data_IF_239911476502
#
_entry.id   IF_239911476502
#
_cell.length_a   1.000
_cell.length_b   1.000
_cell.length_c   1.000
_cell.angle_alpha   90.00
_cell.angle_beta   90.00
_cell.angle_gamma   90.00
#
_symmetry.space_group_name_H-M   'P 1'
#
loop_
_entity.id
_entity.type
_entity.pdbx_description
1 polymer ?
#
# COMPACT_ATOMS: atom_id res chain seq x y z
N UNK A 1 7.28 -10.20 -0.65
CA UNK A 1 6.15 -9.85 -1.65
C UNK A 1 5.83 -10.93 -2.55
N UNK A 2 7.05 -11.81 -2.79
CA UNK A 2 6.69 -12.89 -3.57
C UNK A 2 5.86 -14.26 -3.01
N UNK A 3 5.66 -14.48 -1.65
CA UNK A 3 5.26 -15.59 -1.39
C UNK A 3 3.74 -15.21 -0.86
N UNK A 4 3.57 -13.76 -0.48
CA UNK A 4 1.95 -12.50 -0.66
C UNK A 4 1.01 -13.13 -1.90
N UNK A 5 2.16 -12.83 -3.42
CA UNK A 5 2.03 -13.38 -4.32
C UNK A 5 1.17 -14.46 -4.94
N UNK A 6 2.02 -15.48 -4.28
CA UNK A 6 2.08 -16.76 -4.24
C UNK A 6 0.75 -17.50 -3.64
N UNK A 7 0.59 -17.09 -2.18
CA UNK A 7 -0.49 -17.11 -1.37
C UNK A 7 -1.75 -17.03 -2.21
N UNK A 8 -1.72 -15.63 -2.71
CA UNK A 8 -3.47 -15.05 -3.17
C UNK A 8 -3.50 -16.33 -4.72
N UNK A 9 -2.70 -16.64 -5.23
CA UNK A 9 -2.67 -17.31 -6.72
C UNK A 9 -3.38 -18.50 -5.69
N UNK A 10 -2.63 -19.45 -5.35
CA UNK A 10 -3.62 -20.76 -4.83
C UNK A 10 -4.26 -20.44 -4.08
N UNK A 11 -5.14 -19.04 -3.24
CA UNK A 11 -6.53 -18.65 -2.47
C UNK A 11 -7.60 -18.87 -4.51
N UNK A 12 -7.23 -18.04 -4.89
CA UNK A 12 -7.62 -17.89 -5.86
C UNK A 12 -8.01 -19.52 -6.99
N UNK A 13 -6.94 -20.45 -6.63
CA UNK A 13 -7.54 -21.76 -6.99
C UNK A 13 -8.67 -22.57 -6.32
N UNK A 14 -8.68 -21.83 -4.77
CA UNK A 14 -9.55 -22.86 -4.13
C UNK A 14 -10.53 -22.17 -4.06
N UNK A 15 -11.31 -20.37 -4.19
CA UNK A 15 -12.00 -19.27 -3.52
C UNK A 15 -12.68 -19.16 -4.84
N UNK A 16 -13.56 -19.80 -5.84
CA UNK A 16 -13.91 -19.39 -6.98
C UNK A 16 -14.25 -18.17 -6.82
N UNK A 17 -14.98 -17.27 -5.10
CA UNK A 17 -15.31 -16.13 -5.04
C UNK A 17 -13.70 -14.82 -5.25
N UNK A 18 -13.06 -15.60 -5.10
CA UNK A 18 -11.88 -14.47 -4.95
C UNK A 18 -11.22 -14.07 -6.04
N UNK A 19 -11.26 -12.73 -6.57
CA UNK A 19 -10.91 -11.94 -7.45
C UNK A 19 -9.58 -11.19 -6.53
N UNK A 20 -8.48 -11.08 -7.72
CA UNK A 20 -7.12 -10.30 -7.71
C UNK A 20 -7.27 -9.28 -8.43
N UNK A 21 -7.04 -7.76 -8.48
CA UNK A 21 -6.69 -7.12 -9.14
C UNK A 21 -5.47 -6.27 -8.73
N UNK A 22 -4.84 -5.64 -9.54
CA UNK A 22 -3.79 -4.39 -9.50
C UNK A 22 -4.40 -3.32 -9.18
N UNK A 23 -3.73 -3.02 -8.25
CA UNK A 23 -4.29 -1.72 -7.67
C UNK A 23 -3.29 -0.05 -8.43
N UNK A 24 -2.31 -0.21 -8.33
CA UNK A 24 -1.24 1.10 -8.89
C UNK A 24 -0.20 0.47 -9.74
N UNK A 25 0.54 0.92 -10.22
CA UNK A 25 1.46 0.73 -11.20
C UNK A 25 0.73 0.78 -13.09
N UNK A 26 -0.28 1.65 -13.10
CA UNK A 26 -0.46 2.05 -14.66
C UNK A 26 0.48 3.09 -14.95
N UNK A 27 0.42 3.35 -16.36
CA UNK A 27 0.65 4.74 -16.91
C UNK A 27 -0.29 5.75 -16.16
N UNK A 28 1.04 6.76 -15.86
CA UNK A 28 -0.03 7.80 -15.15
C UNK A 28 -1.19 8.58 -16.03
N UNK A 29 -2.38 9.06 -15.81
CA UNK A 29 -3.02 9.74 -16.67
C UNK A 29 -3.27 11.51 -16.18
N UNK A 30 -3.13 12.52 -17.25
CA UNK A 30 -2.61 13.60 -17.50
C UNK A 30 -3.92 14.29 -16.70
N UNK A 31 -3.09 15.06 -15.70
CA UNK A 31 -4.20 15.80 -14.29
C UNK A 31 -4.90 15.04 -13.20
N UNK A 32 -4.46 13.45 -13.73
CA UNK A 32 -5.04 12.87 -12.41
C UNK A 32 -3.92 12.09 -11.51
N UNK A 33 -4.36 12.47 -9.81
CA UNK A 33 -2.97 11.91 -9.12
C UNK A 33 -2.81 10.35 -9.54
N UNK A 34 -1.84 10.12 -8.68
CA UNK A 34 -1.39 8.45 -8.63
C UNK A 34 -2.81 7.68 -7.68
N UNK A 35 -2.79 8.76 -6.54
CA UNK A 35 -3.49 8.06 -5.48
C UNK A 35 -5.67 8.30 -6.23
N UNK A 36 -5.60 9.25 -6.39
CA UNK A 36 -7.15 9.11 -7.00
C UNK A 36 -7.45 7.94 -8.30
N UNK A 37 -6.02 7.79 -8.54
CA UNK A 37 -6.38 6.42 -10.00
C UNK A 37 -6.67 5.19 -9.31
N UNK A 38 -5.49 4.89 -8.52
CA UNK A 38 -6.19 3.73 -7.47
C UNK A 38 -7.64 3.80 -6.96
N UNK A 39 -8.10 4.71 -6.58
CA UNK A 39 -9.11 5.29 -6.28
C UNK A 39 -10.10 4.43 -6.89
N UNK A 40 -10.14 5.01 -8.16
CA UNK A 40 -11.09 4.99 -9.27
C UNK A 40 -10.89 3.17 -9.50
N UNK A 41 -10.14 2.84 -9.89
CA UNK A 41 -9.89 0.95 -9.41
C UNK A 41 -10.70 0.60 -8.19
N UNK A 42 -10.87 1.13 -7.29
CA UNK A 42 -10.99 0.53 -6.06
C UNK A 42 -13.01 0.69 -6.39
N UNK A 43 -13.16 1.83 -7.10
CA UNK A 43 -14.40 2.37 -6.75
C UNK A 43 -15.29 1.02 -8.42
N UNK A 44 -14.15 0.97 -9.56
CA UNK A 44 -14.74 -0.40 -10.74
C UNK A 44 -14.60 -1.61 -10.13
N UNK A 45 -13.57 -2.15 -9.35
CA UNK A 45 -14.36 -3.31 -8.29
C UNK A 45 -14.85 -3.25 -7.25
N UNK A 46 -15.74 -2.03 -7.12
CA UNK A 46 -16.97 -2.13 -5.76
C UNK A 46 -18.04 -2.22 -6.93
N UNK A 47 -18.05 -1.75 -8.27
CA UNK A 47 -19.36 -1.84 -9.08
C UNK A 47 -19.45 -3.13 -9.72
N UNK A 48 -18.37 -3.81 -10.00
CA UNK A 48 -18.78 -4.80 -10.29
C UNK A 48 -18.72 -5.72 -9.30
N UNK A 49 -18.89 -5.46 -8.26
CA UNK A 49 -18.91 -6.49 -7.01
C UNK A 49 -19.80 -5.54 -5.54
N UNK A 50 -20.70 -5.93 -5.94
CA UNK A 50 -21.50 -4.32 -5.06
C UNK A 50 -21.89 -5.16 -3.73
N UNK A 51 -21.79 -6.59 -3.42
CA UNK A 51 -21.83 -7.22 -2.31
C UNK A 51 -20.65 -7.92 -1.93
N UNK A 52 -19.47 -7.48 -2.33
CA UNK A 52 -17.92 -8.30 -2.04
C UNK A 52 -17.39 -7.40 -1.58
N UNK A 53 -16.47 -7.97 -0.70
CA UNK A 53 -15.19 -7.18 0.26
C UNK A 53 -14.52 -6.47 -0.17
N UNK A 54 -13.67 -5.53 -0.69
CA UNK A 54 -12.73 -5.05 -1.26
C UNK A 54 -11.68 -4.71 -0.64
N UNK A 55 -10.80 -5.77 -0.60
CA UNK A 55 -9.44 -5.30 0.07
C UNK A 55 -7.87 -4.50 -0.59
N UNK A 56 -7.41 -3.37 -0.09
CA UNK A 56 -6.80 -3.15 -0.50
C UNK A 56 -5.61 -3.40 0.47
N UNK A 57 -4.35 -3.74 -0.31
CA UNK A 57 -3.01 -3.76 0.62
C UNK A 57 -2.47 -2.39 -0.33
N UNK A 58 -1.80 -1.63 0.56
CA UNK A 58 -1.04 0.02 0.36
C UNK A 58 -0.15 0.13 1.30
N UNK A 59 0.39 1.34 1.41
CA UNK A 59 1.52 1.83 2.15
C UNK A 59 0.15 2.74 3.02
N UNK A 60 0.49 3.08 4.22
CA UNK A 60 0.19 3.89 4.94
C UNK A 60 -0.55 5.37 4.59
N UNK A 61 0.52 6.27 3.65
CA UNK A 61 0.18 7.23 3.08
C UNK A 61 -1.27 7.35 2.13
N UNK A 62 -1.42 5.61 1.50
CA UNK A 62 -2.24 5.91 0.30
C UNK A 62 -4.01 5.64 0.57
N UNK A 63 -3.50 4.83 2.59
CA UNK A 63 -5.40 4.71 2.55
C UNK A 63 -5.61 5.23 3.80
N UNK A 64 -5.26 6.69 3.67
CA UNK A 64 -5.88 7.93 4.65
C UNK A 64 -6.88 8.19 4.50
N UNK A 65 -8.01 8.59 5.35
CA UNK A 65 -9.01 8.90 5.18
C UNK A 65 -8.87 11.02 5.20
N UNK A 66 -7.61 11.43 5.17
CA UNK A 66 -7.65 12.86 5.43
C UNK A 66 -6.45 13.31 4.55
N UNK A 67 -6.21 14.23 4.48
CA UNK A 67 -5.08 14.94 3.29
C UNK A 67 -3.91 14.81 4.66
N UNK A 68 -2.86 14.85 3.86
CA UNK A 68 -1.40 15.31 4.54
C UNK A 68 -1.49 16.78 4.92
N UNK A 69 -1.90 17.26 6.24
CA UNK A 69 -1.77 18.95 6.37
C UNK A 69 -1.07 19.35 6.09
N UNK A 70 -0.18 19.39 5.25
CA UNK A 70 0.99 20.48 5.24
C UNK A 70 1.40 20.02 3.45
N UNK A 71 2.20 21.16 2.85
CA UNK A 71 3.10 21.42 2.08
C UNK A 71 3.77 21.01 1.96
N UNK A 72 4.93 20.26 1.13
CA UNK A 72 6.16 20.00 1.30
C UNK A 72 7.05 21.17 0.03
N UNK A 73 7.89 21.72 0.82
CA UNK A 73 8.69 22.84 -0.39
C UNK A 73 7.43 23.74 -1.04
N UNK A 74 6.58 24.12 -0.39
CA UNK A 74 5.70 24.72 -1.62
C UNK A 74 4.87 23.69 -2.29
N UNK A 75 4.61 22.73 -2.62
CA UNK A 75 4.30 21.47 -3.28
C UNK A 75 2.68 20.96 -2.51
N UNK A 76 1.61 20.93 -3.11
CA UNK A 76 0.48 20.44 -2.13
C UNK A 76 0.61 19.21 -2.74
N UNK A 77 0.55 17.90 -1.31
CA UNK A 77 0.48 17.14 -1.63
C UNK A 77 -0.84 16.54 -2.12
N UNK A 78 -0.88 15.40 -3.21
CA UNK A 78 -2.13 15.59 -3.78
C UNK A 78 -3.06 14.63 -2.35
N UNK A 79 -4.34 14.33 -2.39
CA UNK A 79 -5.22 13.98 -1.60
C UNK A 79 -4.63 12.19 -1.97
N UNK A 80 -4.64 11.76 -0.19
CA UNK A 80 -4.85 10.32 -0.39
C UNK A 80 -5.83 9.55 -0.97
N UNK A 81 -5.40 8.29 -1.72
CA UNK A 81 -6.83 7.26 -2.25
C UNK A 81 -7.73 7.34 -1.53
N UNK A 82 -7.58 7.43 0.13
CA UNK A 82 -8.73 7.09 1.17
C UNK A 82 -9.71 8.26 1.05
N UNK A 83 -9.46 9.82 0.73
CA UNK A 83 -9.95 10.47 0.71
C UNK A 83 -11.14 10.34 -0.25
N UNK A 84 -11.04 10.18 -1.87
CA UNK A 84 -11.48 9.93 -2.74
C UNK A 84 -12.64 8.37 -2.71
N UNK A 85 -12.36 7.96 -1.56
CA UNK A 85 -12.94 6.76 -1.42
C UNK A 85 -14.32 7.50 -0.20
N UNK A 86 -14.33 8.43 0.33
CA UNK A 86 -15.00 8.98 1.11
C UNK A 86 -16.58 8.03 1.07
N UNK A 87 -17.15 8.34 -0.03
CA UNK A 87 -18.56 7.82 -0.29
C UNK A 87 -18.69 6.60 0.10
N UNK A 88 -17.69 5.88 -0.10
CA UNK A 88 -17.80 4.12 0.44
C UNK A 88 -18.16 3.81 2.19
N UNK A 89 -17.69 4.84 3.11
CA UNK A 89 -17.31 4.97 4.47
C UNK A 89 -16.03 3.63 4.58
N UNK A 90 -14.99 4.02 3.86
CA UNK A 90 -13.75 2.63 4.21
C UNK A 90 -13.39 2.83 5.12
N UNK A 91 -13.29 1.23 5.95
CA UNK A 91 -12.50 1.21 7.08
C UNK A 91 -10.89 0.94 6.74
N UNK A 92 -9.93 1.96 7.25
CA UNK A 92 -8.51 1.92 6.89
C UNK A 92 -7.90 1.82 8.12
N UNK A 93 -6.90 0.72 8.41
CA UNK A 93 -5.96 0.35 8.78
C UNK A 93 -4.44 0.98 8.65
N UNK A 94 -4.15 1.79 9.50
CA UNK A 94 -2.63 2.05 9.48
C UNK A 94 -1.73 0.65 10.12
N UNK A 95 -0.60 0.71 9.54
CA UNK A 95 -0.11 -0.62 9.97
C UNK A 95 1.25 0.50 10.94
N UNK A 96 1.93 -0.35 12.36
CA UNK A 96 2.43 0.42 12.99
C UNK A 96 3.68 -0.86 13.37
N UNK A 97 5.28 -0.49 12.89
CA UNK A 97 6.09 -1.15 13.09
C UNK A 97 7.02 -0.94 14.19
N UNK A 98 7.95 -1.39 15.23
CA UNK A 98 8.71 -1.23 15.73
C UNK A 98 10.01 -1.29 15.82
N UNK A 99 10.19 -0.63 14.39
CA UNK A 99 11.38 -0.80 13.52
C UNK A 99 11.62 -2.11 12.77
N UNK A 100 12.97 -2.39 12.39
CA UNK A 100 13.36 -3.43 11.75
C UNK A 100 14.17 -2.98 10.00
N UNK A 101 13.11 -3.73 9.05
CA UNK A 101 14.02 -3.62 7.66
C UNK A 101 12.80 -3.20 6.51
N UNK A 102 12.93 -2.92 5.92
CA UNK A 102 12.17 -2.72 4.64
C UNK A 102 12.82 -2.73 3.52
N UNK A 103 12.45 -3.01 2.17
CA UNK A 103 12.83 -2.47 1.13
C UNK A 103 12.77 -1.35 0.44
N UNK A 104 13.32 -0.66 0.16
CA UNK A 104 12.75 0.67 -0.36
C UNK A 104 13.77 1.06 -1.74
N UNK A 105 13.07 2.11 -2.63
CA UNK A 105 13.43 2.47 -3.37
C UNK A 105 13.50 3.90 -3.87
N UNK A 106 14.54 4.46 -3.08
CA UNK A 106 14.98 6.07 -2.48
C UNK A 106 15.98 5.90 -2.12
N UNK A 107 16.90 7.32 -3.09
CA UNK A 107 17.11 7.08 -4.42
C UNK A 107 17.68 6.12 -5.32
N UNK A 108 18.56 4.69 -3.95
CA UNK A 108 18.58 3.19 -4.77
C UNK A 108 17.73 2.76 -3.76
N UNK A 109 17.49 1.33 -5.10
CA UNK A 109 16.73 0.05 -4.47
C UNK A 109 17.63 -0.79 -3.44
N UNK A 110 16.64 -1.23 -2.36
CA UNK A 110 18.17 -2.44 -1.33
C UNK A 110 16.86 -2.11 -0.24
N UNK A 111 17.52 -3.00 0.89
CA UNK A 111 17.34 -3.28 2.12
C UNK A 111 17.37 -1.71 2.89
N UNK A 112 16.45 -1.67 3.91
CA UNK A 112 17.11 -0.21 4.55
C UNK A 112 16.48 -0.47 5.73
N UNK A 113 17.35 -0.31 6.95
CA UNK A 113 17.01 -0.10 8.33
C UNK A 113 15.84 0.79 8.54
N UNK A 114 14.92 0.97 9.04
CA UNK A 114 14.17 1.82 9.60
C UNK A 114 14.14 1.69 11.36
N UNK A 115 14.66 2.92 12.01
CA UNK A 115 14.47 2.88 12.98
C UNK A 115 13.13 2.78 13.92
N UNK A 116 13.23 2.12 14.96
CA UNK A 116 12.30 2.28 15.85
C UNK A 116 11.78 4.31 16.34
N UNK A 117 10.19 4.11 15.94
CA UNK A 117 9.61 4.94 16.19
C UNK A 117 9.27 5.10 18.02
N UNK A 118 9.16 6.92 18.54
CA UNK A 118 9.17 6.71 19.71
C UNK A 118 8.05 5.81 20.77
N UNK A 119 6.98 4.98 19.27
CA UNK A 119 5.90 4.40 20.25
C UNK A 119 6.32 2.34 20.14
N UNK A 120 7.59 2.84 19.77
CA UNK A 120 7.98 1.22 19.60
C UNK A 120 8.02 -0.14 20.54
N UNK A 121 7.67 0.75 21.74
CA UNK A 121 7.51 -0.23 22.72
C UNK A 121 6.31 -0.78 22.85
N UNK A 122 5.01 -0.19 22.41
CA UNK A 122 3.46 -0.55 22.33
C UNK A 122 3.50 -1.36 20.74
N UNK A 123 4.43 -0.89 20.21
CA UNK A 123 4.40 -1.84 19.18
C UNK A 123 5.14 -3.07 18.38
N UNK A 124 5.54 -3.47 19.84
CA UNK A 124 6.09 -4.72 19.65
C UNK A 124 5.45 -5.88 19.81
N UNK A 125 4.44 -5.68 20.15
CA UNK A 125 3.77 -6.94 20.25
C UNK A 125 2.35 -6.50 18.92
N UNK A 126 2.32 -8.02 17.97
CA UNK A 126 1.30 -7.80 17.02
C UNK A 126 -0.14 -7.55 17.96
N UNK A 127 -0.87 -6.43 17.76
CA UNK A 127 -1.89 -5.91 18.32
C UNK A 127 -2.72 -5.06 17.26
N UNK A 128 -4.46 -5.45 17.02
CA UNK A 128 -5.22 -4.58 16.63
C UNK A 128 -5.86 -3.25 17.74
N UNK A 129 -6.05 -2.48 17.22
CA UNK A 129 -7.06 -1.63 17.90
C UNK A 129 -7.64 -0.54 16.84
N UNK A 130 -8.84 -0.29 17.39
CA UNK A 130 -9.66 0.41 16.72
C UNK A 130 -9.02 2.08 17.04
N UNK A 131 -9.01 2.73 16.49
CA UNK A 131 -8.67 4.46 16.23
C UNK A 131 -10.49 5.31 16.18
N UNK A 132 -10.44 6.26 16.71
CA UNK A 132 -11.50 7.27 17.08
C UNK A 132 -11.92 7.83 15.19
N UNK A 133 -13.36 7.57 15.04
CA UNK A 133 -13.51 7.90 13.56
C UNK A 133 -13.25 9.09 13.21
N UNK A 134 -13.21 10.32 13.89
CA UNK A 134 -12.54 11.48 13.53
C UNK A 134 -10.63 11.54 12.61
N UNK A 135 -10.72 9.97 12.62
CA UNK A 135 -8.78 9.95 13.01
C UNK A 135 -8.89 10.14 11.43
N UNK A 136 -7.35 10.20 10.65
CA UNK A 136 -7.19 10.01 9.74
C UNK A 136 -7.13 7.93 9.15
N UNK A 137 -7.41 7.30 9.80
CA UNK A 137 -7.54 5.56 10.16
C UNK A 137 -8.79 5.42 11.07
N UNK A 138 -9.22 4.24 10.57
CA UNK A 138 -10.16 3.93 12.02
C UNK A 138 -9.86 2.65 13.24
N UNK A 139 -8.14 2.33 12.19
CA UNK A 139 -7.59 1.37 13.26
C UNK A 139 -6.15 1.08 13.23
N UNK A 140 -5.41 0.38 14.22
CA UNK A 140 -4.29 0.54 14.09
C UNK A 140 -4.13 -0.76 14.19
N UNK A 141 -2.94 -1.61 13.37
CA UNK A 141 -2.17 -2.85 13.20
C UNK A 141 -0.84 -2.49 13.64
N UNK A 142 -0.33 -2.83 15.32
CA UNK A 142 0.96 -2.84 15.09
C UNK A 142 1.94 -4.15 15.08
N UNK A 143 2.74 -4.75 13.90
CA UNK A 143 2.95 -5.41 13.25
C UNK A 143 4.49 -6.31 14.34
N UNK A 144 5.00 -5.23 15.41
CA UNK A 144 5.96 -5.67 15.62
C UNK A 144 7.69 -5.00 14.61
N UNK A 145 8.56 -5.72 14.75
CA UNK A 145 10.11 -5.66 14.13
C UNK A 145 9.15 -6.06 12.82
N UNK A 146 9.60 -5.15 11.56
CA UNK A 146 9.65 -5.08 10.22
C UNK A 146 10.57 -6.08 9.79
N UNK A 147 10.47 -7.07 8.64
CA UNK A 147 11.71 -7.95 7.58
C UNK A 147 11.60 -6.98 6.33
N UNK A 148 12.66 -6.77 5.70
CA UNK A 148 12.48 -6.36 4.07
C UNK A 148 11.89 -7.70 2.98
N UNK A 149 10.92 -7.48 2.95
CA UNK A 149 9.81 -8.39 1.43
C UNK A 149 10.79 -8.03 0.09
N UNK A 150 12.00 -8.68 0.26
CA UNK A 150 12.56 -8.53 -1.16
C UNK A 150 11.63 -8.62 -2.71
N UNK A 151 12.10 -8.01 -3.55
CA UNK A 151 11.14 -7.98 -4.92
C UNK A 151 10.98 -9.43 -5.38
N UNK A 152 9.70 -9.72 -5.97
CA UNK A 152 8.93 -10.86 -6.53
C UNK A 152 9.84 -11.24 -7.92
N UNK A 153 10.84 -10.17 -8.33
CA UNK A 153 11.44 -10.98 -9.66
C UNK A 153 12.74 -10.03 -8.79
N UNK A 154 13.76 -10.73 -8.43
CA UNK A 154 14.99 -10.39 -7.45
C UNK A 154 15.12 -9.27 -7.54
N UNK A 155 16.44 -8.58 -7.00
CA UNK A 155 16.89 -7.60 -7.25
C UNK A 155 17.19 -7.03 -8.06
N UNK A 156 16.56 -5.59 -8.80
CA UNK A 156 17.46 -5.46 -9.96
C UNK A 156 18.96 -5.19 -9.40
N UNK A 157 19.34 -5.64 -10.40
CA UNK A 157 21.16 -5.82 -10.96
C UNK A 157 21.29 -4.41 -11.14
N UNK A 158 22.35 -3.91 -9.75
CA UNK A 158 22.85 -2.34 -9.96
C UNK A 158 23.67 -2.29 -11.42
N UNK A 159 24.32 -3.38 -12.33
CA UNK A 159 24.76 -3.23 -13.27
C UNK A 159 23.57 -3.36 -14.48
N UNK A 160 22.64 -3.75 -14.36
CA UNK A 160 21.76 -3.99 -15.61
C UNK A 160 21.52 -3.09 -16.04
N UNK A 161 22.51 -2.49 -17.47
CA UNK A 161 22.51 -1.59 -18.30
C UNK A 161 20.93 -1.58 -19.86
N UNK A 162 20.05 -0.83 -19.10
CA UNK A 162 19.15 -1.05 -20.07
C UNK A 162 18.89 -1.78 -21.76
N UNK A 163 18.84 -3.16 -21.52
CA UNK A 163 18.79 -3.64 -23.00
C UNK A 163 17.51 -3.59 -23.29
N UNK A 164 17.18 -2.77 -24.14
CA UNK A 164 15.53 -2.65 -25.06
C UNK A 164 15.13 -3.85 -25.46
N UNK A 165 14.28 -4.90 -25.10
CA UNK A 165 13.78 -6.26 -25.82
C UNK A 165 13.19 -5.46 -27.26
N UNK A 166 13.76 -6.00 -28.22
CA UNK A 166 13.38 -6.34 -29.64
C UNK A 166 12.44 -7.55 -29.33
N UNK A 167 10.87 -7.28 -29.45
CA UNK A 167 10.31 -8.69 -29.86
C UNK A 167 10.35 -8.67 -31.24
N UNK A 168 10.02 -9.83 -31.93
CA UNK A 168 9.68 -10.29 -33.15
C UNK A 168 8.63 -10.39 -33.41
#
# INVERSE_FOLDING_TARGET
MFALIERLRQWKQRYAALAVFVLDGLPGVAGVSRDEQMAQRVLAERVRRPQGIVLTLTGNAHNRLKPLGFAIQGRTIPAPMGVWLADLSPASVTLATAGGSAWMCAPACGVRVLEAGHDAAQEMAPAYRSLPASGAYTGQWALGVSTASLPARGAPDPHATSSTLMLP
#
